data_IF_541009975062
#
_entry.id   IF_541009975062
#
_cell.length_a   1.000
_cell.length_b   1.000
_cell.length_c   1.000
_cell.angle_alpha   90.00
_cell.angle_beta   90.00
_cell.angle_gamma   90.00
#
_symmetry.space_group_name_H-M   'P 1'
#
loop_
_entity.id
_entity.type
_entity.pdbx_description
1 polymer ?
#
# COMPACT_ATOMS: atom_id res chain seq x y z
N UNK A 1 21.21 24.06 10.26
CA UNK A 1 21.52 22.90 10.02
C UNK A 1 21.78 22.66 7.95
N UNK A 2 23.03 22.23 7.85
CA UNK A 2 23.57 22.46 6.67
C UNK A 2 22.74 21.31 6.36
N UNK A 3 21.86 21.25 5.13
CA UNK A 3 21.63 20.55 4.31
C UNK A 3 22.62 19.16 3.80
N UNK A 4 22.69 18.27 3.96
CA UNK A 4 24.20 17.18 3.39
C UNK A 4 23.93 16.70 2.25
N UNK A 5 24.55 16.96 1.17
CA UNK A 5 24.39 17.10 -0.50
C UNK A 5 24.08 15.36 -0.59
N UNK A 6 24.18 14.30 0.62
CA UNK A 6 24.71 13.12 0.29
C UNK A 6 23.05 12.34 -0.37
N UNK A 7 22.99 11.86 -2.19
CA UNK A 7 21.91 11.66 -2.46
C UNK A 7 21.91 10.20 -1.63
N UNK A 8 20.76 9.60 -1.28
CA UNK A 8 20.45 8.39 -1.53
C UNK A 8 19.41 7.84 -1.77
N UNK A 9 19.65 6.29 -2.48
CA UNK A 9 19.16 5.93 -3.54
C UNK A 9 17.84 4.86 -2.23
N UNK A 10 16.71 5.34 -2.83
CA UNK A 10 15.19 4.28 -2.17
C UNK A 10 14.74 3.52 -3.38
N UNK A 11 14.31 2.17 -3.09
CA UNK A 11 12.79 1.70 -3.94
C UNK A 11 11.89 2.46 -3.73
N UNK A 12 11.61 3.03 -4.72
CA UNK A 12 10.06 3.51 -4.74
C UNK A 12 9.20 3.69 -6.36
N UNK A 13 7.87 3.00 -6.20
CA UNK A 13 7.17 3.45 -7.29
C UNK A 13 6.49 4.55 -7.15
N UNK A 14 5.94 5.18 -8.09
CA UNK A 14 4.93 6.19 -7.79
C UNK A 14 4.24 6.24 -8.78
N UNK A 15 2.72 5.67 -8.87
CA UNK A 15 1.72 5.62 -10.06
C UNK A 15 0.47 6.77 -10.09
N UNK A 16 0.65 7.63 -11.04
CA UNK A 16 -0.35 8.64 -10.41
C UNK A 16 -1.27 8.18 -11.96
N UNK A 17 -2.57 9.17 -11.31
CA UNK A 17 -3.97 9.06 -12.06
C UNK A 17 -4.38 10.35 -12.15
N UNK A 18 -5.48 10.41 -12.73
CA UNK A 18 -5.95 12.36 -13.14
C UNK A 18 -5.57 12.82 -11.78
N UNK A 19 -6.64 11.91 -10.51
CA UNK A 19 -6.85 12.77 -9.51
C UNK A 19 -6.26 12.22 -8.22
N UNK A 20 -5.60 11.02 -8.51
CA UNK A 20 -4.92 10.00 -7.70
C UNK A 20 -3.27 9.56 -7.65
N UNK A 21 -3.10 9.14 -6.91
CA UNK A 21 -2.22 8.26 -6.89
C UNK A 21 -1.85 7.48 -5.90
N UNK A 22 -1.17 6.35 -5.78
CA UNK A 22 -0.52 5.18 -5.24
C UNK A 22 1.44 5.37 -5.47
N UNK A 23 1.62 5.62 -4.49
CA UNK A 23 3.04 5.44 -4.10
C UNK A 23 3.37 3.66 -3.29
N UNK A 24 4.20 3.25 -3.98
CA UNK A 24 4.55 1.73 -3.23
C UNK A 24 6.12 1.79 -3.17
N UNK A 25 6.45 1.89 -1.78
CA UNK A 25 8.04 1.55 -1.57
C UNK A 25 8.43 0.59 0.07
N UNK A 26 9.72 0.62 0.14
CA UNK A 26 9.95 -0.23 1.54
C UNK A 26 9.45 0.50 2.87
N UNK A 27 9.07 -0.15 3.79
CA UNK A 27 8.46 0.00 5.25
C UNK A 27 9.70 -0.80 6.46
N UNK A 28 8.85 -0.35 7.60
CA UNK A 28 9.46 -1.19 8.19
C UNK A 28 8.91 -1.45 9.82
N UNK A 29 8.39 -2.11 10.10
CA UNK A 29 8.05 -2.03 11.77
C UNK A 29 8.47 -2.31 12.91
N UNK A 30 8.83 -1.29 13.54
CA UNK A 30 9.82 -1.37 15.01
C UNK A 30 9.02 -1.97 15.49
N UNK A 31 9.58 -3.02 17.20
CA UNK A 31 9.09 -3.30 18.24
C UNK A 31 9.71 -2.58 19.03
N UNK A 32 9.32 -2.09 19.99
CA UNK A 32 9.73 -1.35 21.21
C UNK A 32 9.19 -1.90 22.91
N UNK A 33 10.61 -2.14 23.76
CA UNK A 33 10.44 -2.84 25.18
C UNK A 33 11.25 -1.61 25.86
N UNK A 34 10.35 -0.98 26.88
CA UNK A 34 11.21 -0.44 27.63
C UNK A 34 11.70 0.97 26.93
N UNK A 35 11.25 1.25 26.08
CA UNK A 35 11.60 2.72 25.12
C UNK A 35 12.79 2.05 24.11
N UNK A 36 13.24 1.06 24.25
CA UNK A 36 14.93 0.54 23.10
C UNK A 36 13.64 -0.72 22.13
N UNK A 37 14.36 0.19 20.70
CA UNK A 37 13.88 -0.98 20.15
C UNK A 37 14.27 -2.42 19.65
N UNK A 38 13.87 -3.53 20.02
CA UNK A 38 14.22 -4.78 20.29
C UNK A 38 14.38 -5.16 18.92
N UNK A 39 13.38 -5.10 17.73
CA UNK A 39 13.01 -5.54 16.78
C UNK A 39 12.96 -4.72 15.44
N UNK A 40 13.19 -4.75 14.44
CA UNK A 40 12.66 -4.23 13.21
C UNK A 40 12.29 -5.10 12.16
N UNK A 41 11.28 -5.26 11.38
CA UNK A 41 10.87 -6.28 10.40
C UNK A 41 10.29 -5.27 9.19
N UNK A 42 10.89 -6.05 7.86
CA UNK A 42 10.53 -5.66 7.06
C UNK A 42 8.63 -5.56 6.12
N UNK A 43 8.41 -4.59 5.79
CA UNK A 43 7.16 -4.23 5.20
C UNK A 43 7.58 -3.48 3.92
N UNK A 44 6.20 -3.71 3.27
CA UNK A 44 5.77 -2.80 2.00
C UNK A 44 4.31 -1.99 2.43
N UNK A 45 4.82 -0.62 2.05
CA UNK A 45 4.13 0.38 2.19
C UNK A 45 3.18 0.94 0.88
N UNK A 46 1.95 0.62 0.80
CA UNK A 46 0.99 1.09 -0.04
C UNK A 46 0.73 2.86 0.11
N UNK A 47 1.00 4.03 -0.07
CA UNK A 47 0.20 5.39 0.09
C UNK A 47 -0.65 5.06 -1.10
N UNK A 48 -1.68 5.82 -0.59
CA UNK A 48 -2.72 6.04 -1.65
C UNK A 48 -3.10 7.64 -1.02
N UNK A 49 -2.80 8.43 -2.30
CA UNK A 49 -3.40 9.90 -2.31
C UNK A 49 -4.15 10.57 -3.25
N UNK A 50 -4.99 11.80 -3.00
CA UNK A 50 -5.69 12.46 -3.85
C UNK A 50 -4.29 13.76 -4.20
N UNK A 51 -4.52 14.09 -5.50
CA UNK A 51 -3.95 14.90 -6.08
C UNK A 51 -4.39 16.23 -6.10
N UNK A 52 -5.67 16.84 -5.89
CA UNK A 52 -6.50 18.04 -5.82
C UNK A 52 -6.21 18.84 -4.25
N UNK A 53 -6.19 19.62 -3.92
CA UNK A 53 -6.18 20.42 -2.60
C UNK A 53 -7.03 20.39 -1.90
N UNK A 54 -7.13 20.18 -0.66
CA UNK A 54 -7.89 19.62 0.55
C UNK A 54 -9.23 20.91 0.32
N UNK A 55 -10.25 20.70 -0.24
CA UNK A 55 -11.54 21.66 0.42
C UNK A 55 -12.14 21.22 1.71
N UNK A 56 -11.87 20.83 2.44
CA UNK A 56 -12.26 20.72 4.06
C UNK A 56 -11.40 20.18 4.73
N UNK A 57 -11.32 20.78 6.02
CA UNK A 57 -10.57 20.23 6.83
C UNK A 57 -10.93 18.98 7.52
N UNK A 58 -11.79 18.27 6.88
CA UNK A 58 -12.16 16.62 7.48
C UNK A 58 -11.84 15.50 6.80
N UNK A 59 -11.24 16.00 5.48
CA UNK A 59 -11.57 15.16 4.11
C UNK A 59 -9.89 14.48 4.31
N UNK A 60 -10.42 13.57 3.51
CA UNK A 60 -9.30 12.37 3.89
C UNK A 60 -8.34 12.42 2.26
N UNK A 61 -7.08 13.15 2.33
CA UNK A 61 -6.28 12.90 1.40
C UNK A 61 -5.55 11.84 0.95
N UNK A 62 -4.85 11.17 1.84
CA UNK A 62 -4.15 10.44 1.92
C UNK A 62 -4.68 8.78 2.57
N UNK A 63 -4.42 7.54 2.47
CA UNK A 63 -4.42 6.62 3.29
C UNK A 63 -3.52 5.68 2.72
N UNK A 64 -2.55 5.00 4.23
CA UNK A 64 -1.42 4.30 4.31
C UNK A 64 -2.12 2.69 4.40
N UNK A 65 -1.67 1.81 3.61
CA UNK A 65 -1.70 0.28 3.96
C UNK A 65 -0.20 0.04 4.48
N UNK A 66 -0.20 -0.86 5.18
CA UNK A 66 0.74 -1.26 5.44
C UNK A 66 0.77 -3.01 5.32
N UNK A 67 1.46 -3.24 4.18
CA UNK A 67 1.49 -4.70 3.70
C UNK A 67 2.43 -5.79 5.04
N UNK A 68 2.10 -6.96 5.51
CA UNK A 68 3.92 -7.79 5.60
C UNK A 68 4.04 -8.28 4.22
N UNK A 69 5.00 -8.75 4.11
CA UNK A 69 5.72 -9.07 2.90
C UNK A 69 4.95 -10.58 2.26
N UNK A 70 4.58 -11.08 2.87
CA UNK A 70 3.69 -12.21 1.78
C UNK A 70 2.38 -11.22 1.48
N UNK A 71 1.61 -10.59 2.31
CA UNK A 71 0.38 -9.70 1.86
C UNK A 71 0.84 -8.97 0.56
N UNK A 72 1.74 -8.67 0.39
CA UNK A 72 2.98 -7.72 -0.56
C UNK A 72 2.60 -8.72 -1.45
N UNK A 73 3.27 -10.19 -1.80
CA UNK A 73 3.95 -11.13 -2.61
C UNK A 73 2.10 -11.40 -3.44
N UNK A 74 1.21 -11.38 -2.04
CA UNK A 74 -0.20 -12.16 -2.46
C UNK A 74 -1.01 -10.97 -3.28
N UNK A 75 -0.95 -9.92 -3.07
CA UNK A 75 -1.26 -8.69 -3.63
C UNK A 75 -0.95 -8.94 -5.27
N UNK A 76 0.46 -9.28 -5.50
CA UNK A 76 1.15 -9.03 -7.10
C UNK A 76 0.47 -10.02 -7.71
N UNK A 77 0.27 -11.25 -6.60
CA UNK A 77 -0.47 -12.32 -7.45
C UNK A 77 -1.72 -11.96 -8.35
N UNK A 78 -2.46 -11.29 -7.31
CA UNK A 78 -4.16 -11.24 -7.28
C UNK A 78 -4.26 -9.97 -8.55
N UNK A 79 -3.09 -8.68 -8.50
CA UNK A 79 -3.34 -8.09 -9.45
C UNK A 79 -3.31 -8.80 -11.21
N UNK A 80 -2.17 -10.22 -11.17
CA UNK A 80 -1.97 -10.47 -12.02
C UNK A 80 -3.15 -11.49 -12.99
N UNK A 81 -3.83 -11.62 -11.48
CA UNK A 81 -5.33 -12.32 -11.73
C UNK A 81 -6.44 -11.40 -12.23
N UNK A 82 -6.64 -10.27 -11.98
CA UNK A 82 -7.20 -9.44 -12.26
C UNK A 82 -7.37 -9.34 -13.49
N UNK A 83 -6.01 -8.74 -13.55
CA UNK A 83 -5.80 -8.46 -14.97
C UNK A 83 -5.74 -9.77 -15.96
N UNK A 84 -5.55 -11.01 -15.65
CA UNK A 84 -5.71 -11.94 -16.65
C UNK A 84 -7.58 -12.36 -16.79
N UNK A 85 -8.39 -12.15 -16.23
CA UNK A 85 -9.72 -11.80 -16.09
C UNK A 85 -10.61 -11.96 -17.35
N UNK A 86 -11.35 -12.40 -17.68
CA UNK A 86 -11.75 -12.30 -19.35
C UNK A 86 -13.03 -11.24 -18.78
N UNK A 87 -13.56 -11.30 -17.35
CA UNK A 87 -14.80 -10.57 -16.96
C UNK A 87 -14.49 -9.41 -15.86
N UNK A 88 -15.34 -8.26 -15.98
CA UNK A 88 -15.12 -7.45 -14.70
C UNK A 88 -15.08 -8.09 -13.23
N UNK A 89 -14.53 -7.93 -12.53
CA UNK A 89 -13.78 -8.21 -11.08
C UNK A 89 -12.94 -7.99 -10.27
N UNK A 90 -13.57 -7.58 -8.87
CA UNK A 90 -13.05 -6.85 -7.87
C UNK A 90 -12.05 -8.23 -6.66
N UNK A 91 -10.99 -7.76 -6.48
CA UNK A 91 -10.60 -8.87 -5.65
C UNK A 91 -10.19 -8.28 -4.63
N UNK A 92 -10.05 -8.84 -3.05
CA UNK A 92 -9.61 -7.91 -2.37
C UNK A 92 -8.85 -9.03 -1.02
N UNK A 93 -7.66 -7.95 -0.40
CA UNK A 93 -6.54 -8.50 0.65
C UNK A 93 -7.47 -8.73 1.65
N UNK A 94 -7.20 -9.62 2.69
CA UNK A 94 -7.76 -9.55 4.10
C UNK A 94 -7.52 -8.28 4.83
N UNK A 95 -9.00 -8.05 5.42
CA UNK A 95 -8.66 -6.65 5.80
C UNK A 95 -7.80 -6.52 7.34
N UNK A 96 -7.39 -5.05 7.45
CA UNK A 96 -6.55 -4.83 8.44
C UNK A 96 -7.34 -4.06 9.39
N UNK A 97 -7.44 -4.46 10.31
CA UNK A 97 -8.49 -4.22 11.71
C UNK A 97 -7.85 -3.59 12.71
N UNK A 98 -8.02 -2.60 13.02
CA UNK A 98 -7.39 -1.91 14.21
C UNK A 98 -8.85 -0.91 15.20
N UNK A 99 -8.36 -1.49 17.03
CA UNK A 99 -9.14 -1.45 17.61
C UNK A 99 -9.48 0.18 17.55
N UNK A 100 -10.74 0.67 17.78
CA UNK A 100 -10.67 1.72 18.28
C UNK A 100 -10.48 2.20 19.66
N UNK A 101 -10.09 3.62 19.67
CA UNK A 101 -10.47 3.90 21.08
C UNK A 101 -11.75 3.38 22.02
N UNK A 102 -11.32 3.04 23.26
CA UNK A 102 -12.53 2.54 23.99
C UNK A 102 -14.20 2.75 23.74
N UNK A 103 -14.32 4.55 23.07
CA UNK A 103 -15.75 4.77 22.83
C UNK A 103 -16.00 4.65 21.22
N UNK A 104 -14.72 4.08 20.16
CA UNK A 104 -14.95 4.25 18.43
C UNK A 104 -15.18 3.18 17.88
N UNK A 105 -15.91 2.71 17.04
CA UNK A 105 -15.58 1.78 16.45
C UNK A 105 -14.80 1.32 15.92
N UNK A 106 -14.26 -0.26 15.77
CA UNK A 106 -12.75 -1.06 14.89
C UNK A 106 -13.01 -0.29 13.61
N UNK A 107 -11.53 0.28 13.11
CA UNK A 107 -11.34 0.79 12.27
C UNK A 107 -10.55 -0.30 11.19
N UNK A 108 -11.70 -0.49 10.28
CA UNK A 108 -11.08 -1.25 9.09
C UNK A 108 -10.66 -0.95 8.01
N UNK A 109 -9.22 -1.37 7.58
CA UNK A 109 -8.82 -0.93 6.29
C UNK A 109 -8.72 -1.95 5.36
N UNK A 110 -9.05 -1.91 4.28
CA UNK A 110 -9.49 -2.78 3.03
C UNK A 110 -8.45 -2.10 2.07
N UNK A 111 -7.94 -3.40 1.10
CA UNK A 111 -7.24 -2.76 0.31
C UNK A 111 -7.44 -3.57 -0.94
N UNK A 112 -7.89 -3.47 -1.89
CA UNK A 112 -8.69 -3.97 -3.22
C UNK A 112 -7.92 -3.65 -4.70
N UNK A 113 -7.82 -4.45 -5.81
CA UNK A 113 -7.66 -4.52 -6.97
C UNK A 113 -8.48 -4.88 -7.75
N UNK A 114 -9.07 -4.53 -8.87
CA UNK A 114 -10.11 -4.53 -9.68
C UNK A 114 -9.79 -3.99 -11.17
N UNK A 115 -10.62 -5.20 -12.23
CA UNK A 115 -10.80 -4.94 -13.53
C UNK A 115 -12.50 -4.82 -13.49
N UNK A 116 -12.77 -2.92 -13.79
CA UNK A 116 -14.11 -2.58 -14.73
C UNK A 116 -14.37 -2.72 -15.89
N UNK A 117 -15.58 -2.65 -16.59
CA UNK A 117 -16.43 -2.08 -17.51
C UNK A 117 -17.59 -0.96 -17.61
N UNK A 118 -16.67 0.24 -18.39
CA UNK A 118 -18.02 1.45 -18.31
C UNK A 118 -18.01 1.98 -19.98
N UNK A 119 -18.69 1.63 -20.37
CA UNK A 119 -19.86 2.53 -21.38
C UNK A 119 -18.92 2.15 -22.50
N UNK A 120 -18.25 0.65 -22.69
CA UNK A 120 -17.89 -0.13 -24.05
C UNK A 120 -15.98 0.20 -23.37
N UNK A 121 -15.55 0.80 -22.57
CA UNK A 121 -13.81 0.81 -22.20
C UNK A 121 -13.84 -0.08 -20.57
N UNK A 122 -12.60 -0.50 -21.02
CA UNK A 122 -12.09 -1.14 -19.72
C UNK A 122 -11.09 -0.51 -19.09
N UNK A 123 -10.51 -0.92 -18.05
CA UNK A 123 -9.50 -0.29 -16.83
C UNK A 123 -9.21 -1.02 -15.93
N UNK A 124 -8.08 -0.59 -15.21
CA UNK A 124 -7.90 -1.45 -14.06
C UNK A 124 -7.91 -0.15 -12.82
N UNK A 125 -7.63 -0.62 -11.44
CA UNK A 125 -7.41 0.25 -10.10
C UNK A 125 -7.18 -0.62 -9.02
N UNK A 126 -6.21 0.12 -8.71
CA UNK A 126 -5.92 0.13 -7.20
C UNK A 126 -6.54 0.48 -6.36
N UNK A 127 -7.42 0.04 -4.94
CA UNK A 127 -8.38 0.51 -4.00
C UNK A 127 -7.59 0.74 -2.86
N UNK A 128 -7.72 1.13 -2.21
CA UNK A 128 -8.13 1.83 -0.38
C UNK A 128 -8.83 2.14 0.12
N UNK A 129 -9.51 1.37 1.12
CA UNK A 129 -10.59 2.44 1.99
C UNK A 129 -10.56 2.14 3.41
N UNK A 130 -11.05 2.94 4.24
CA UNK A 130 -11.18 3.02 5.78
C UNK A 130 -12.53 3.99 6.29
N UNK A 131 -12.74 3.02 6.83
CA UNK A 131 -14.27 3.32 7.07
C UNK A 131 -14.91 3.72 5.82
N UNK A 132 -15.86 5.24 5.81
CA UNK A 132 -16.23 5.71 4.79
C UNK A 132 -15.91 6.33 3.95
N UNK A 133 -14.22 6.29 3.92
CA UNK A 133 -13.44 7.17 3.04
C UNK A 133 -12.73 6.08 2.56
N UNK A 134 -12.46 6.36 1.23
CA UNK A 134 -11.83 5.21 0.21
C UNK A 134 -11.26 6.25 -1.24
N UNK A 135 -9.88 5.46 -1.71
CA UNK A 135 -9.06 6.30 -2.63
C UNK A 135 -8.96 5.37 -3.94
N UNK A 136 -9.49 5.48 -5.02
CA UNK A 136 -9.00 4.28 -5.99
C UNK A 136 -8.18 5.07 -6.71
N UNK A 137 -7.40 4.20 -7.84
CA UNK A 137 -5.95 4.99 -8.92
C UNK A 137 -6.71 4.34 -9.76
N UNK A 138 -7.09 5.08 -10.77
CA UNK A 138 -7.34 4.36 -11.55
C UNK A 138 -6.16 3.88 -12.61
N UNK A 139 -5.94 2.97 -13.15
CA UNK A 139 -4.32 2.57 -14.13
C UNK A 139 -4.32 1.59 -15.65
N UNK A 140 -3.48 2.20 -16.83
CA UNK A 140 -4.09 1.22 -17.43
C UNK A 140 -3.30 0.04 -17.46
N UNK A 141 -3.21 -1.08 -18.09
CA UNK A 141 -2.95 -2.20 -17.89
C UNK A 141 -1.22 -2.37 -17.49
N UNK A 142 -0.44 -2.20 -18.01
CA UNK A 142 0.73 -1.83 -18.39
C UNK A 142 1.64 -1.65 -16.66
N UNK A 143 1.24 -0.54 -16.46
CA UNK A 143 1.00 0.17 -14.96
C UNK A 143 0.85 -0.77 -13.63
N UNK A 144 -0.29 -1.03 -14.22
CA UNK A 144 -1.27 -2.16 -13.08
C UNK A 144 -0.21 -3.29 -13.19
N UNK A 145 0.38 -4.07 -13.82
CA UNK A 145 0.86 -5.23 -14.02
C UNK A 145 2.30 -4.91 -13.39
N UNK A 146 3.07 -3.80 -13.85
CA UNK A 146 4.18 -3.34 -13.04
C UNK A 146 3.65 -3.56 -11.88
N UNK A 147 2.80 -2.69 -11.01
CA UNK A 147 2.55 -2.49 -10.27
C UNK A 147 2.36 -4.06 -9.28
N UNK A 148 2.06 -4.94 -9.95
CA UNK A 148 2.04 -6.68 -9.19
C UNK A 148 3.55 -7.21 -9.03
N UNK A 149 4.40 -6.68 -10.12
CA UNK A 149 5.65 -7.22 -10.25
C UNK A 149 6.35 -6.49 -9.74
N UNK A 150 6.56 -5.35 -9.23
CA UNK A 150 7.09 -4.57 -8.22
C UNK A 150 6.68 -4.78 -6.83
N UNK A 151 5.82 -4.72 -6.40
CA UNK A 151 5.07 -5.57 -4.68
C UNK A 151 5.97 -6.74 -4.93
N UNK A 152 6.17 -7.80 -5.72
CA UNK A 152 6.24 -8.87 -5.11
C UNK A 152 8.16 -9.18 -5.12
N UNK A 153 8.65 -7.89 -5.65
CA UNK A 153 10.26 -7.71 -5.50
C UNK A 153 10.13 -7.17 -4.45
N UNK A 154 9.33 -6.42 -4.03
CA UNK A 154 8.93 -5.41 -2.81
C UNK A 154 9.36 -6.65 -1.55
N UNK A 155 7.83 -7.48 -1.61
CA UNK A 155 7.96 -8.46 -0.46
C UNK A 155 9.38 -9.36 -0.57
N UNK A 156 9.81 -9.68 -1.44
CA UNK A 156 10.78 -10.86 -1.10
C UNK A 156 12.24 -10.27 -0.64
N UNK A 157 12.30 -9.14 -1.25
CA UNK A 157 13.13 -7.87 -0.30
C UNK A 157 13.21 -7.42 1.13
N UNK A 158 11.13 -7.41 1.51
CA UNK A 158 11.22 -7.17 2.75
C UNK A 158 10.81 -8.55 3.73
N UNK A 159 11.75 -9.35 3.32
CA UNK A 159 11.45 -10.83 4.06
C UNK A 159 12.49 -10.85 4.57
N UNK A 160 12.48 -9.86 5.99
CA UNK A 160 14.35 -9.71 7.08
C UNK A 160 13.57 -9.48 8.41
N UNK A 161 14.17 -9.85 9.49
CA UNK A 161 14.62 -8.91 10.53
C UNK A 161 15.57 -8.82 11.34
N UNK A 162 15.95 -8.12 12.07
CA UNK A 162 17.07 -7.32 12.49
C UNK A 162 16.66 -7.07 13.98
N UNK A 163 17.92 -7.73 14.81
CA UNK A 163 17.68 -7.64 16.42
C UNK A 163 18.99 -7.33 16.39
N UNK A 164 19.03 -6.94 17.57
CA UNK A 164 20.36 -6.21 18.22
C UNK A 164 20.75 -7.69 18.69
N UNK A 165 22.42 -7.53 18.51
CA UNK A 165 23.18 -9.00 18.59
C UNK A 165 23.22 -9.32 19.81
N UNK A 166 22.90 -10.79 20.65
CA UNK A 166 22.78 -11.00 21.94
C UNK A 166 24.22 -10.93 22.05
N UNK A 167 24.97 -10.55 22.91
CA UNK A 167 26.26 -10.50 23.96
C UNK A 167 25.82 -11.80 24.68
N UNK A 168 26.52 -12.89 24.04
CA UNK A 168 26.73 -14.22 25.20
C UNK A 168 27.92 -14.54 26.27
#
# INVERSE_FOLDING_TARGET
MPQSNDLKRYRCSEIFSQSTGVELREAFKAHEEGGQVTERAGRVQLRFFKLTPKTNPDEVTQIRFICEPDEAFALGVMIAQVAASSAPCKEKLAPHKFPGSEQAAETVTTLAVEKWERGGKSGYALTVGRGKDFISVPVPLGKFLFAGEFLKSLAVEQCWVERPEKKH
#
